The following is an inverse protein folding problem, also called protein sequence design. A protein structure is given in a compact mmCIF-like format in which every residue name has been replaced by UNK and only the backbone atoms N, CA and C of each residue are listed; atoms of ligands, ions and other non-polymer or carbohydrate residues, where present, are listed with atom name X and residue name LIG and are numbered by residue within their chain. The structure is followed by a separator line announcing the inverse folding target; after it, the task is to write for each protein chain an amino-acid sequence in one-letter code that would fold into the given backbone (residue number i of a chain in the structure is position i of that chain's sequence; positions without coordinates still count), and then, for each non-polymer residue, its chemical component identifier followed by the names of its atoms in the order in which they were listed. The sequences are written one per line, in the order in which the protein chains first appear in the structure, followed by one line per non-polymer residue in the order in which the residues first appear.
data_IF_589998555858
#
_entry.id   IF_589998555858
#
_cell.length_a   1.000
_cell.length_b   1.000
_cell.length_c   1.000
_cell.angle_alpha   90.00
_cell.angle_beta   90.00
_cell.angle_gamma   90.00
#
_symmetry.space_group_name_H-M   'P 1'
#
loop_
_entity.id
_entity.type
_entity.pdbx_description
1 polymer ?
#
# COMPACT_ATOMS: atom_id res chain seq x y z
N UNK A 1 -15.06 33.05 -15.15
CA UNK A 1 -16.16 31.42 -15.15
C UNK A 1 -14.64 30.28 -15.19
N UNK A 2 -14.42 29.57 -14.09
CA UNK A 2 -13.57 28.99 -14.19
C UNK A 2 -13.78 27.83 -14.39
N UNK A 3 -13.12 26.62 -15.41
CA UNK A 3 -13.70 25.75 -16.15
C UNK A 3 -12.52 24.28 -14.71
N UNK A 4 -13.28 23.52 -14.14
CA UNK A 4 -12.58 22.88 -13.05
C UNK A 4 -12.21 21.56 -14.15
N UNK A 5 -10.49 21.47 -13.48
CA UNK A 5 -9.28 20.90 -14.09
C UNK A 5 -9.52 19.32 -13.35
N UNK A 6 -9.75 18.46 -14.38
CA UNK A 6 -9.57 16.80 -14.07
C UNK A 6 -7.90 16.85 -13.75
N UNK A 7 -7.73 16.72 -12.09
CA UNK A 7 -6.34 16.49 -11.44
C UNK A 7 -6.29 15.03 -11.75
N UNK A 8 -5.39 14.24 -12.69
CA UNK A 8 -5.42 12.55 -12.52
C UNK A 8 -3.92 12.99 -11.98
N UNK A 9 -4.20 12.55 -10.43
CA UNK A 9 -2.90 12.10 -9.64
C UNK A 9 -1.94 11.38 -9.17
N UNK A 10 -1.17 10.37 -10.15
CA UNK A 10 -0.35 9.22 -10.42
C UNK A 10 0.57 9.25 -9.17
N UNK A 11 0.00 8.86 -7.82
CA UNK A 11 1.07 8.34 -6.69
C UNK A 11 1.64 7.02 -7.30
N UNK A 12 2.85 6.85 -8.33
CA UNK A 12 3.54 5.93 -7.93
C UNK A 12 4.48 6.08 -6.62
N UNK A 13 4.85 4.97 -6.50
CA UNK A 13 5.94 4.45 -5.12
C UNK A 13 6.57 4.33 -5.63
N UNK A 14 7.96 5.26 -5.85
CA UNK A 14 9.55 5.34 -6.41
C UNK A 14 10.07 5.02 -5.16
N UNK A 15 10.40 3.84 -4.43
CA UNK A 15 11.36 3.85 -3.56
C UNK A 15 12.76 4.01 -4.75
N UNK A 16 13.51 5.12 -4.98
CA UNK A 16 14.39 5.06 -4.92
C UNK A 16 15.39 6.36 -5.43
N UNK A 17 16.36 7.03 -4.80
CA UNK A 17 16.69 8.66 -5.04
C UNK A 17 16.93 8.50 -6.36
N UNK A 18 16.47 9.17 -6.94
CA UNK A 18 16.83 9.99 -8.41
C UNK A 18 15.73 11.45 -8.07
N UNK A 19 16.68 12.60 -7.83
CA UNK A 19 16.24 13.58 -8.20
C UNK A 19 17.12 14.33 -9.04
N UNK A 20 16.71 13.71 -10.05
CA UNK A 20 16.56 14.61 -11.48
C UNK A 20 15.50 15.08 -12.05
N UNK A 21 15.38 16.50 -11.56
CA UNK A 21 14.86 17.46 -13.09
C UNK A 21 14.00 17.06 -13.10
N UNK A 22 12.74 16.59 -12.42
CA UNK A 22 11.33 17.08 -13.11
C UNK A 22 11.24 18.11 -13.41
N UNK A 23 11.18 18.90 -13.90
CA UNK A 23 10.80 20.14 -13.81
C UNK A 23 9.23 20.15 -14.65
N UNK A 24 8.26 20.46 -13.79
CA UNK A 24 6.76 19.83 -14.00
C UNK A 24 6.69 20.31 -15.65
N UNK A 25 6.52 19.45 -16.25
CA UNK A 25 5.58 19.83 -17.79
C UNK A 25 4.11 18.98 -17.54
N UNK A 26 3.99 20.01 -16.66
CA UNK A 26 2.24 20.12 -16.79
C UNK A 26 1.97 20.58 -18.59
N UNK A 27 1.76 18.73 -19.04
CA UNK A 27 1.02 18.63 -20.09
C UNK A 27 -0.03 19.50 -20.21
N UNK A 28 0.36 20.67 -20.64
CA UNK A 28 -1.59 21.40 -20.72
C UNK A 28 -1.74 20.36 -22.20
N UNK A 29 -3.23 19.34 -21.96
CA UNK A 29 -3.78 18.95 -23.26
C UNK A 29 -4.49 19.89 -23.41
N UNK A 30 -4.29 19.73 -25.51
CA UNK A 30 -4.65 20.78 -26.23
C UNK A 30 -5.78 20.51 -26.21
N UNK A 31 -6.97 21.07 -26.12
CA UNK A 31 -8.39 21.45 -26.07
C UNK A 31 -9.11 20.09 -26.13
N UNK A 32 -9.00 19.03 -25.21
CA UNK A 32 -9.97 17.72 -25.38
C UNK A 32 -11.43 18.56 -25.72
N UNK A 33 -11.73 18.30 -26.85
CA UNK A 33 -13.35 18.67 -27.10
C UNK A 33 -13.95 17.25 -26.35
N UNK A 34 -14.95 17.92 -25.30
CA UNK A 34 -16.07 17.00 -24.97
C UNK A 34 -17.03 16.14 -25.94
N UNK A 35 -16.82 15.36 -26.25
CA UNK A 35 -17.40 14.23 -26.71
C UNK A 35 -19.09 14.26 -25.88
N UNK A 36 -20.00 14.54 -26.78
CA UNK A 36 -21.31 14.63 -26.22
C UNK A 36 -21.91 12.90 -25.63
N UNK A 37 -21.94 12.99 -24.28
CA UNK A 37 -22.31 11.99 -23.69
C UNK A 37 -21.80 11.96 -22.19
N UNK A 38 -20.95 12.54 -21.48
CA UNK A 38 -20.58 12.92 -20.52
C UNK A 38 -21.99 12.72 -19.13
N UNK A 39 -22.23 11.89 -18.10
CA UNK A 39 -23.43 11.94 -17.42
C UNK A 39 -23.22 13.13 -16.66
N UNK A 40 -24.96 13.82 -16.53
CA UNK A 40 -25.38 14.75 -15.91
C UNK A 40 -25.19 15.28 -14.41
N UNK A 41 -25.03 13.86 -14.01
CA UNK A 41 -24.89 13.82 -12.35
C UNK A 41 -24.11 12.46 -12.32
N UNK A 42 -22.97 12.42 -11.23
CA UNK A 42 -22.26 11.45 -10.79
C UNK A 42 -22.51 10.53 -9.73
N UNK A 43 -22.29 9.17 -9.84
CA UNK A 43 -22.36 8.84 -8.62
C UNK A 43 -21.99 9.46 -7.05
N UNK A 44 -20.67 9.65 -7.64
CA UNK A 44 -19.90 9.93 -6.53
C UNK A 44 -18.81 11.09 -7.02
N UNK A 45 -18.38 12.40 -5.74
CA UNK A 45 -17.79 13.49 -6.29
C UNK A 45 -15.97 12.80 -6.45
N UNK A 46 -16.00 11.75 -5.75
CA UNK A 46 -14.23 11.29 -6.29
C UNK A 46 -14.54 9.63 -6.09
N UNK A 47 -13.80 8.82 -6.54
CA UNK A 47 -13.66 7.75 -6.98
C UNK A 47 -12.24 7.23 -6.57
N UNK A 48 -11.33 6.47 -5.85
CA UNK A 48 -10.28 6.15 -5.78
C UNK A 48 -10.42 4.75 -5.96
N UNK A 49 -9.22 4.54 -6.84
CA UNK A 49 -8.81 2.46 -6.99
C UNK A 49 -7.45 2.66 -6.30
N UNK A 50 -7.79 1.71 -5.65
CA UNK A 50 -6.20 1.19 -4.95
C UNK A 50 -6.75 1.32 -2.69
N UNK A 51 -7.00 0.90 -2.18
CA UNK A 51 -7.30 0.98 -0.21
C UNK A 51 -5.31 0.85 0.31
N UNK A 52 -4.44 1.08 -0.32
CA UNK A 52 -3.16 1.70 0.29
C UNK A 52 -3.22 2.56 1.00
N UNK A 53 -1.56 3.16 1.50
CA UNK A 53 -1.59 4.00 2.45
C UNK A 53 -1.78 5.10 1.51
N UNK A 54 -1.55 5.27 0.63
CA UNK A 54 -2.04 6.86 0.03
C UNK A 54 -3.57 6.70 -0.71
N UNK A 55 -4.34 5.66 -1.19
CA UNK A 55 -5.71 5.80 -0.96
C UNK A 55 -6.67 5.94 -0.10
N UNK A 56 -5.83 4.81 1.16
CA UNK A 56 -6.58 4.93 2.27
C UNK A 56 -6.57 6.42 2.98
N UNK A 57 -4.91 6.92 2.55
CA UNK A 57 -4.99 8.64 3.26
C UNK A 57 -6.13 9.91 2.29
N UNK A 58 -5.96 9.24 0.77
CA UNK A 58 -6.89 10.18 0.19
C UNK A 58 -8.44 10.15 0.51
N UNK A 59 -8.86 8.97 0.90
CA UNK A 59 -10.61 9.22 1.46
C UNK A 59 -10.46 9.23 2.13
N UNK A 60 -10.27 9.65 3.31
CA UNK A 60 -10.54 9.92 4.78
C UNK A 60 -10.00 11.68 4.20
N UNK A 61 -9.15 11.93 3.38
CA UNK A 61 -8.96 13.49 3.35
C UNK A 61 -10.60 14.19 2.59
N UNK A 62 -10.90 13.37 1.35
CA UNK A 62 -11.80 13.59 1.02
C UNK A 62 -12.94 14.08 1.62
N UNK A 63 -13.74 12.85 2.53
CA UNK A 63 -14.53 12.85 3.24
C UNK A 63 -14.61 14.03 4.31
N UNK A 64 -13.36 13.71 5.28
CA UNK A 64 -12.99 15.77 5.84
C UNK A 64 -13.37 16.69 4.86
N UNK A 65 -13.35 16.55 3.81
CA UNK A 65 -13.95 18.09 2.88
C UNK A 65 -15.06 17.57 2.32
N UNK A 66 -16.16 17.03 2.77
CA UNK A 66 -17.60 16.40 2.36
C UNK A 66 -17.90 16.03 1.00
N UNK A 67 -16.91 15.72 0.18
CA UNK A 67 -16.84 14.83 -0.79
C UNK A 67 -17.14 13.47 -1.02
N UNK A 68 -18.60 13.24 -1.49
CA UNK A 68 -19.25 11.78 -1.43
C UNK A 68 -18.17 10.71 -2.24
N UNK A 69 -17.76 10.11 -1.77
CA UNK A 69 -16.00 9.19 -1.77
C UNK A 69 -16.24 7.66 -2.24
N UNK A 70 -16.17 6.75 -2.95
CA UNK A 70 -15.70 5.56 -3.16
C UNK A 70 -14.53 5.04 -2.98
N UNK A 71 -13.81 4.07 -1.97
CA UNK A 71 -12.85 3.53 -2.70
C UNK A 71 -13.13 2.05 -2.79
N UNK A 72 -12.54 1.51 -4.36
CA UNK A 72 -12.39 0.07 -4.67
C UNK A 72 -10.49 -0.31 -3.44
N UNK A 73 -11.18 -1.62 -3.07
CA UNK A 73 -9.76 -1.62 -2.11
C UNK A 73 -9.08 -2.84 -2.83
N UNK A 74 -9.41 -3.23 -3.82
CA UNK A 74 -8.98 -4.61 -4.47
C UNK A 74 -8.90 -5.80 -3.50
N UNK A 75 -9.81 -5.76 -2.17
CA UNK A 75 -9.37 -6.57 -1.69
C UNK A 75 -8.08 -6.72 -0.78
N UNK A 76 -7.64 -5.46 -0.29
CA UNK A 76 -6.39 -5.37 -0.12
C UNK A 76 -6.06 -3.92 0.57
N UNK A 77 -6.81 -4.06 1.82
CA UNK A 77 -7.02 -2.74 2.54
C UNK A 77 -5.51 -2.84 3.31
N UNK A 78 -5.15 -1.89 3.66
CA UNK A 78 -3.48 -1.78 4.10
C UNK A 78 -2.51 -1.32 2.69
N UNK A 79 -2.92 -1.83 1.43
CA UNK A 79 -2.02 -2.68 1.21
C UNK A 79 -0.34 -3.39 1.32
N UNK A 80 0.34 -2.88 0.40
CA UNK A 80 2.08 -3.49 1.22
C UNK A 80 2.01 -3.23 2.14
N UNK A 81 2.19 -1.78 2.49
CA UNK A 81 2.68 -1.09 3.37
C UNK A 81 2.23 -1.94 4.58
N UNK A 82 1.26 -2.26 4.89
CA UNK A 82 0.65 -2.79 6.01
C UNK A 82 0.83 -4.25 6.06
N UNK A 83 0.29 -4.76 5.31
CA UNK A 83 0.10 -6.47 5.07
C UNK A 83 1.65 -7.33 4.83
N UNK A 84 2.21 -6.65 4.20
CA UNK A 84 3.66 -7.28 3.56
C UNK A 84 4.34 -6.63 3.46
N UNK A 85 4.88 -4.99 4.38
CA UNK A 85 5.87 -4.17 4.31
C UNK A 85 6.17 -3.43 5.13
N UNK A 86 6.09 -2.36 5.67
CA UNK A 86 6.48 -1.33 6.89
C UNK A 86 5.67 -1.89 7.95
N UNK A 87 4.81 -2.32 8.32
CA UNK A 87 4.09 -2.86 9.39
C UNK A 87 5.55 -4.37 10.00
N UNK A 88 5.15 -5.35 9.06
CA UNK A 88 5.56 -6.72 9.98
C UNK A 88 6.90 -6.66 10.00
N UNK A 89 7.65 -5.78 8.86
CA UNK A 89 8.93 -5.89 8.81
C UNK A 89 9.38 -5.35 9.92
N UNK A 90 9.05 -3.98 10.36
CA UNK A 90 9.30 -3.05 11.42
C UNK A 90 9.06 -4.03 12.91
N UNK A 91 8.14 -5.21 13.00
CA UNK A 91 7.76 -5.92 14.23
C UNK A 91 8.96 -6.80 14.32
N UNK A 92 9.25 -7.48 13.16
CA UNK A 92 10.42 -8.18 13.09
C UNK A 92 11.74 -7.95 13.65
N UNK A 93 12.11 -6.73 13.31
CA UNK A 93 13.27 -5.43 13.32
C UNK A 93 13.37 -5.46 14.87
N UNK A 94 12.07 -4.81 15.22
CA UNK A 94 11.96 -4.80 16.74
C UNK A 94 12.13 -5.81 17.73
N UNK A 95 11.52 -6.67 17.26
CA UNK A 95 11.78 -8.24 18.14
C UNK A 95 13.72 -8.62 17.82
N UNK A 96 13.94 -8.43 16.85
CA UNK A 96 15.39 -8.65 16.57
C UNK A 96 16.25 -7.98 17.03
N UNK A 97 15.61 -6.36 17.60
CA UNK A 97 16.44 -5.66 18.10
C UNK A 97 16.62 -5.57 19.62
N UNK A 98 15.86 -6.12 20.33
CA UNK A 98 15.35 -6.60 21.49
C UNK A 98 16.82 -7.78 22.08
N UNK A 99 16.41 -8.67 21.09
CA UNK A 99 17.54 -9.87 21.51
C UNK A 99 19.12 -9.72 21.14
N UNK A 100 18.98 -8.83 20.06
CA UNK A 100 20.75 -8.38 20.09
C UNK A 100 20.85 -7.78 21.13
N UNK A 101 19.79 -6.37 21.79
CA UNK A 101 20.07 -5.68 23.01
C UNK A 101 20.66 -6.57 24.16
N UNK A 102 19.68 -8.22 24.73
CA UNK A 102 19.97 -8.72 25.25
C UNK A 102 20.94 -9.48 25.41
N UNK A 103 21.40 -9.87 24.31
CA UNK A 103 23.01 -10.65 24.08
C UNK A 103 23.98 -9.78 24.21
N UNK A 104 24.15 -8.43 24.13
CA UNK A 104 25.18 -7.87 24.22
C UNK A 104 25.38 -7.84 25.69
N UNK A 105 25.92 -8.56 26.92
CA UNK A 105 26.59 -8.67 27.81
C UNK A 105 27.27 -7.73 28.45
N UNK A 106 28.60 -6.95 27.31
CA UNK A 106 29.55 -6.47 27.41
C UNK A 106 28.23 -4.97 27.82
N UNK A 107 27.69 -4.97 26.54
CA UNK A 107 27.07 -3.07 26.47
C UNK A 107 25.76 -3.19 28.32
N UNK A 108 25.22 -4.25 28.36
CA UNK A 108 24.55 -4.69 29.49
C UNK A 108 25.20 -4.11 30.97
N UNK A 109 26.10 -4.85 31.32
CA UNK A 109 27.71 -4.73 32.07
C UNK A 109 27.40 -3.18 32.28
N UNK A 110 28.10 -2.72 31.67
CA UNK A 110 28.13 -0.81 31.34
C UNK A 110 26.91 -0.29 32.17
N UNK A 111 26.27 -0.85 31.90
CA UNK A 111 24.56 -0.27 33.03
C UNK A 111 24.15 -1.20 34.26
N UNK A 112 25.15 -1.76 34.99
CA UNK A 112 25.14 -2.59 36.03
C UNK A 112 23.78 -3.82 35.55
N UNK A 113 23.20 -4.13 34.42
CA UNK A 113 22.52 -4.81 34.29
C UNK A 113 22.88 -6.17 33.84
N UNK A 114 22.64 -7.12 34.51
CA UNK A 114 22.48 -8.68 34.33
C UNK A 114 21.81 -9.17 33.71
N UNK A 115 21.76 -10.06 32.59
CA UNK A 115 20.45 -11.01 32.17
C UNK A 115 20.72 -12.23 31.58
N UNK A 116 20.38 -13.41 31.91
CA UNK A 116 20.60 -15.24 32.42
C UNK A 116 20.26 -15.14 30.38
N UNK A 117 20.12 -16.50 30.10
CA UNK A 117 20.54 -17.29 28.79
C UNK A 117 19.13 -16.22 28.23
N UNK A 118 19.24 -15.82 26.99
CA UNK A 118 18.21 -15.22 26.24
C UNK A 118 18.01 -16.32 24.92
N UNK A 119 16.58 -16.87 25.03
CA UNK A 119 16.33 -17.70 23.83
C UNK A 119 14.73 -16.80 23.32
N UNK A 120 14.33 -17.45 22.21
CA UNK A 120 13.29 -16.31 21.36
C UNK A 120 12.99 -17.45 20.66
N UNK A 121 11.80 -17.25 20.40
CA UNK A 121 10.82 -18.05 19.94
C UNK A 121 10.75 -17.79 18.44
N UNK A 122 11.20 -18.25 16.73
CA UNK A 122 10.97 -17.58 15.59
C UNK A 122 9.33 -17.48 15.28
N UNK A 123 8.61 -18.39 15.46
CA UNK A 123 7.31 -18.70 15.27
C UNK A 123 6.36 -17.77 15.88
N UNK A 124 6.67 -17.72 17.32
CA UNK A 124 5.66 -16.45 18.12
C UNK A 124 6.24 -14.72 17.49
N UNK A 125 7.50 -14.63 17.47
CA UNK A 125 7.79 -13.60 16.87
C UNK A 125 7.05 -13.34 15.44
N UNK A 126 6.97 -14.32 14.51
CA UNK A 126 6.32 -14.10 13.20
C UNK A 126 4.72 -14.15 13.63
N UNK A 127 3.88 -14.52 14.18
CA UNK A 127 3.07 -13.99 14.90
C UNK A 127 2.48 -12.89 15.05
N UNK A 128 3.03 -12.54 16.29
CA UNK A 128 3.49 -11.15 16.85
C UNK A 128 3.02 -10.16 15.70
N UNK A 129 3.90 -10.33 14.86
CA UNK A 129 4.17 -9.63 13.17
C UNK A 129 2.31 -9.47 12.63
N UNK A 130 2.01 -10.76 12.07
CA UNK A 130 0.89 -11.01 11.51
C UNK A 130 0.06 -10.56 12.40
N UNK A 131 -0.04 -10.53 13.60
CA UNK A 131 -1.18 -10.24 14.27
C UNK A 131 -1.53 -8.51 14.68
N UNK A 132 -0.13 -7.53 14.45
CA UNK A 132 0.36 -6.45 14.38
C UNK A 132 -0.42 -5.89 13.01
N UNK A 133 -0.15 -6.62 11.62
CA UNK A 133 -0.49 -6.27 10.98
C UNK A 133 -2.22 -6.16 10.60
N UNK A 134 -2.63 -7.60 11.11
CA UNK A 134 -4.26 -7.77 10.73
C UNK A 134 -5.36 -7.17 11.66
N UNK A 135 -4.09 -6.21 13.48
CA UNK A 135 -5.05 -4.95 13.93
C UNK A 135 -5.18 -3.44 13.18
N UNK A 136 -3.81 -3.52 12.33
CA UNK A 136 -4.16 -2.24 11.42
C UNK A 136 -4.64 -2.22 10.31
N UNK A 137 -4.67 -3.09 9.85
CA UNK A 137 -5.38 -3.25 9.06
C UNK A 137 -6.87 -3.42 9.37
N UNK A 138 -7.66 -4.13 10.33
CA UNK A 138 -9.26 -3.71 11.26
C UNK A 138 -9.34 -2.30 11.43
N UNK A 139 -8.32 -1.44 11.81
CA UNK A 139 -8.60 0.01 12.20
C UNK A 139 -8.54 0.86 11.17
N UNK A 140 -7.84 0.42 9.94
CA UNK A 140 -7.98 1.24 8.65
C UNK A 140 -9.23 1.10 7.87
N UNK A 141 -9.69 -0.22 8.17
CA UNK A 141 -11.30 -0.27 8.04
C UNK A 141 -12.63 0.27 8.49
N UNK A 142 -12.26 0.09 9.50
CA UNK A 142 -13.11 1.26 10.82
C UNK A 142 -13.09 2.38 10.40
N UNK A 143 -12.32 3.08 9.74
CA UNK A 143 -11.87 4.53 9.98
C UNK A 143 -12.56 4.70 8.29
N UNK A 144 -12.31 3.94 7.50
CA UNK A 144 -13.14 4.46 6.61
C UNK A 144 -14.39 4.30 6.51
N UNK A 145 -15.33 3.35 6.95
CA UNK A 145 -16.25 3.16 7.61
C UNK A 145 -17.22 4.18 8.84
N UNK A 146 -16.05 4.82 9.58
CA UNK A 146 -16.71 5.62 10.53
C UNK A 146 -16.83 7.06 9.98
N UNK A 147 -15.93 7.15 8.45
CA UNK A 147 -16.00 8.87 7.67
C UNK A 147 -17.00 8.57 6.69
N UNK A 148 -17.81 7.23 6.27
CA UNK A 148 -18.77 7.56 5.50
C UNK A 148 -18.10 7.53 4.24
N UNK A 149 -16.86 6.56 3.96
CA UNK A 149 -17.03 6.35 2.56
C UNK A 149 -17.05 5.15 1.93
N UNK A 150 -17.80 4.84 1.11
CA UNK A 150 -18.50 3.73 0.48
C UNK A 150 -17.37 2.89 0.00
N UNK A 151 -16.84 1.62 0.19
CA UNK A 151 -15.75 0.76 0.37
C UNK A 151 -16.44 -0.22 -0.44
N UNK A 152 -16.14 -0.42 -1.56
CA UNK A 152 -16.36 -1.53 -2.28
C UNK A 152 -15.10 -2.71 -2.49
N UNK A 153 -15.48 -3.94 -1.94
CA UNK A 153 -14.42 -4.88 -2.18
C UNK A 153 -14.22 -5.07 -3.24
N UNK A 154 -13.42 -4.74 -4.57
CA UNK A 154 -13.16 -5.77 -5.86
C UNK A 154 -11.95 -4.40 -6.61
N UNK A 155 -11.59 -5.12 -7.41
CA UNK A 155 -10.73 -4.50 -8.46
C UNK A 155 -11.59 -3.61 -9.13
N UNK A 156 -10.89 -2.36 -9.50
CA UNK A 156 -11.23 -1.59 -10.08
C UNK A 156 -10.58 -1.10 -11.62
N UNK A 157 -10.92 -1.11 -12.74
CA UNK A 157 -10.43 -0.69 -14.39
C UNK A 157 -11.42 0.30 -14.98
N UNK A 158 -10.24 1.17 -14.91
CA UNK A 158 -10.79 2.71 -15.89
C UNK A 158 -11.42 1.98 -17.29
N UNK A 159 -12.36 2.40 -17.55
CA UNK A 159 -13.11 2.45 -19.35
C UNK A 159 -12.40 3.48 -20.03
N UNK A 160 -12.76 3.26 -21.33
CA UNK A 160 -12.31 4.22 -22.27
C UNK A 160 -13.39 5.68 -22.34
N UNK A 161 -14.90 5.31 -21.06
CA UNK A 161 -14.95 6.42 -21.09
C UNK A 161 -14.68 7.44 -19.77
N UNK A 162 -14.56 8.51 -20.14
CA UNK A 162 -14.03 9.56 -19.23
C UNK A 162 -14.90 9.29 -17.96
N UNK A 163 -14.44 9.45 -16.45
CA UNK A 163 -15.27 9.68 -15.72
C UNK A 163 -15.75 8.45 -14.49
N UNK A 164 -15.55 7.05 -15.91
CA UNK A 164 -15.88 5.93 -15.71
C UNK A 164 -14.73 4.93 -15.10
N UNK A 165 -15.36 4.00 -13.86
CA UNK A 165 -14.84 2.57 -13.10
C UNK A 165 -15.54 1.96 -13.40
N UNK A 166 -15.30 0.83 -14.00
CA UNK A 166 -15.46 -0.90 -13.69
C UNK A 166 -14.98 -1.55 -12.87
N UNK A 167 -16.64 -1.92 -11.97
CA UNK A 167 -16.65 -2.94 -11.01
C UNK A 167 -15.71 -4.02 -11.46
N UNK A 168 -14.59 -4.69 -10.76
CA UNK A 168 -14.60 -5.79 -11.63
C UNK A 168 -15.27 -7.16 -11.30
N UNK A 169 -15.49 -7.39 -9.90
CA UNK A 169 -16.36 -8.37 -9.13
C UNK A 169 -18.02 -8.14 -9.49
N UNK A 170 -18.76 -7.40 -10.41
CA UNK A 170 -19.94 -7.08 -10.48
C UNK A 170 -20.14 -6.87 -12.04
N UNK A 171 -19.01 -6.08 -12.56
CA UNK A 171 -19.40 -5.35 -13.88
C UNK A 171 -19.91 -4.42 -13.71
N UNK A 172 -20.08 -3.83 -12.84
CA UNK A 172 -21.03 -2.37 -12.71
C UNK A 172 -20.20 -1.53 -12.76
N UNK A 173 -20.31 0.11 -13.73
CA UNK A 173 -20.08 0.99 -13.78
C UNK A 173 -20.60 2.09 -12.93
N UNK A 174 -19.28 2.51 -12.59
CA UNK A 174 -19.51 3.73 -11.45
C UNK A 174 -19.16 4.97 -11.77
N UNK A 175 -19.59 6.16 -11.35
CA UNK A 175 -19.22 7.52 -11.80
C UNK A 175 -18.52 8.13 -11.40
N UNK A 176 -17.67 8.86 -11.84
CA UNK A 176 -17.61 10.02 -10.53
C UNK A 176 -16.48 11.38 -11.32
N UNK A 177 -16.71 12.40 -10.26
CA UNK A 177 -16.58 13.57 -10.89
C UNK A 177 -14.76 13.93 -11.44
N UNK A 178 -14.21 13.07 -10.54
CA UNK A 178 -12.73 12.97 -10.38
C UNK A 178 -12.11 11.27 -9.54
N UNK A 179 -11.50 11.03 -10.62
CA UNK A 179 -10.49 9.56 -10.01
C UNK A 179 -9.28 9.99 -9.32
N UNK A 180 -8.36 9.27 -8.37
CA UNK A 180 -7.35 8.88 -7.90
C UNK A 180 -7.10 7.26 -7.98
N UNK A 181 -6.04 7.46 -8.98
CA UNK A 181 -5.48 5.93 -8.96
C UNK A 181 -4.28 5.82 -8.19
N UNK A 182 -4.32 5.04 -7.09
CA UNK A 182 -3.57 4.75 -6.13
C UNK A 182 -3.09 3.08 -6.03
N UNK A 183 -2.74 2.18 -7.24
CA UNK A 183 -3.27 0.84 -7.46
C UNK A 183 -1.98 0.12 -6.70
N UNK A 184 -1.10 0.43 -5.96
CA UNK A 184 0.42 0.21 -5.56
C UNK A 184 0.85 -0.50 -6.65
N UNK A 185 2.11 -1.11 -6.33
CA UNK A 185 2.91 -1.89 -6.82
C UNK A 185 3.22 -3.25 -6.46
N UNK A 186 3.76 -4.25 -7.35
CA UNK A 186 4.18 -5.52 -7.05
C UNK A 186 5.51 -6.15 -7.24
N UNK A 187 6.23 -6.48 -6.28
CA UNK A 187 7.55 -7.20 -6.15
C UNK A 187 8.16 -7.36 -7.69
N UNK A 188 9.29 -6.83 -8.31
CA UNK A 188 9.73 -6.98 -9.60
C UNK A 188 10.54 -8.28 -9.49
N UNK A 189 10.24 -9.54 -10.40
CA UNK A 189 11.00 -10.41 -10.78
C UNK A 189 11.89 -10.71 -11.90
N UNK A 190 12.71 -10.12 -11.69
CA UNK A 190 13.75 -10.52 -12.95
C UNK A 190 13.35 -11.88 -14.39
N UNK A 191 13.77 -11.63 -15.48
CA UNK A 191 13.37 -12.52 -16.21
C UNK A 191 13.89 -14.18 -16.23
N UNK A 192 13.69 -15.31 -16.11
CA UNK A 192 14.25 -16.31 -15.71
C UNK A 192 14.93 -16.56 -14.35
N UNK A 193 14.39 -15.84 -13.69
CA UNK A 193 14.30 -16.24 -12.15
C UNK A 193 12.78 -16.49 -11.99
N UNK A 194 12.83 -17.95 -11.53
CA UNK A 194 11.75 -18.94 -10.28
C UNK A 194 11.52 -18.46 -8.94
N UNK A 195 10.57 -17.90 -8.62
CA UNK A 195 10.68 -17.15 -7.34
C UNK A 195 9.14 -18.49 -6.95
N UNK A 196 9.44 -19.58 -5.53
CA UNK A 196 8.76 -20.70 -5.27
C UNK A 196 7.96 -19.85 -3.68
N UNK A 197 8.80 -18.86 -3.23
CA UNK A 197 8.50 -18.13 -1.72
C UNK A 197 8.66 -19.33 -0.64
N UNK A 198 9.75 -19.49 -0.97
CA UNK A 198 10.30 -20.33 -0.09
C UNK A 198 11.94 -20.78 -0.24
N UNK A 199 12.51 -20.76 -1.02
CA UNK A 199 14.13 -20.93 -1.59
C UNK A 199 14.91 -19.82 -2.19
N UNK A 200 13.79 -19.33 -2.89
CA UNK A 200 13.57 -17.87 -4.09
C UNK A 200 12.27 -17.80 -3.64
N UNK A 201 13.01 -15.97 -3.03
CA UNK A 201 11.90 -15.23 -2.14
C UNK A 201 11.76 -14.03 -2.94
N UNK A 202 10.30 -13.21 -2.60
CA UNK A 202 10.46 -11.75 -3.16
C UNK A 202 10.69 -11.50 -1.90
N UNK A 203 10.30 -9.95 -1.42
CA UNK A 203 10.19 -9.16 0.15
C UNK A 203 9.02 -9.51 0.67
N UNK A 204 7.69 -9.96 -0.29
CA UNK A 204 6.51 -10.53 0.32
C UNK A 204 7.29 -12.17 1.27
N UNK A 205 7.55 -12.71 0.92
CA UNK A 205 8.21 -14.12 1.27
C UNK A 205 9.03 -14.43 2.42
N UNK A 206 9.66 -12.65 1.95
CA UNK A 206 10.77 -13.22 3.17
C UNK A 206 10.22 -12.31 4.36
N UNK A 207 9.39 -12.10 4.42
CA UNK A 207 8.62 -11.65 5.98
C UNK A 207 7.75 -13.03 6.56
N UNK A 208 7.69 -13.64 5.34
CA UNK A 208 6.95 -15.04 6.35
C UNK A 208 7.71 -15.98 6.35
N UNK A 209 8.91 -16.15 6.19
CA UNK A 209 9.68 -17.50 6.52
C UNK A 209 9.77 -17.66 7.55
N UNK A 210 9.41 -19.12 7.90
CA UNK A 210 9.33 -19.77 9.18
C UNK A 210 10.50 -20.39 9.95
N UNK A 211 11.64 -20.05 9.07
CA UNK A 211 13.06 -20.51 10.01
C UNK A 211 13.91 -19.47 9.89
N UNK A 212 15.15 -19.38 10.16
CA UNK A 212 16.07 -18.18 10.00
C UNK A 212 16.85 -18.87 8.80
N UNK A 213 17.10 -18.27 7.37
CA UNK A 213 18.62 -19.06 7.06
C UNK A 213 19.83 -18.85 7.50
N UNK A 214 20.73 -19.66 7.29
CA UNK A 214 21.77 -19.94 7.33
C UNK A 214 22.91 -19.00 6.86
N UNK A 215 22.63 -18.98 5.30
CA UNK A 215 23.13 -18.08 4.19
C UNK A 215 22.27 -17.81 3.36
N UNK A 216 22.11 -16.51 2.81
CA UNK A 216 21.27 -16.12 2.08
C UNK A 216 21.86 -14.85 0.83
N UNK A 217 21.35 -14.79 0.17
CA UNK A 217 22.05 -14.20 -1.18
C UNK A 217 21.39 -13.44 -1.63
N UNK A 218 21.45 -12.27 -1.73
CA UNK A 218 20.48 -11.35 -2.35
C UNK A 218 20.50 -10.59 -3.36
N UNK A 219 19.65 -10.59 -4.72
CA UNK A 219 19.72 -10.09 -6.15
C UNK A 219 18.87 -9.11 -6.09
N UNK A 220 19.66 -7.90 -5.97
CA UNK A 220 18.87 -6.28 -5.93
C UNK A 220 18.35 -6.45 -7.50
N UNK A 221 17.68 -6.29 -8.18
CA UNK A 221 17.46 -6.23 -9.72
C UNK A 221 17.14 -4.59 -9.37
N UNK A 222 17.61 -4.01 -9.95
CA UNK A 222 17.39 -1.83 -10.30
C UNK A 222 16.94 -2.15 -11.41
N UNK A 223 15.21 -1.59 -11.37
CA UNK A 223 14.70 -1.53 -12.87
C UNK A 223 14.31 -0.05 -13.10
#
# INVERSE_FOLDING_TARGET
MLTPWLAIIIVANVANGFVSNFASRVVRPSSMQMSAGAPTTFDYDLIIVGCGVGGHGAALHARANGLKTAILTGNDVGGTCVNRGCVPSKALLAAAGRVRELKNEHHLKSFGISVGDVSFDREGIANHAAQLANRVKGNLETALKAQGVTVVESKGSVTDTPHQIKVESTGEIITAKNIILAPGSVPFVPKGVQVDEKTVFTSDGGLKLEYIPQVGCFDIAFS
#
